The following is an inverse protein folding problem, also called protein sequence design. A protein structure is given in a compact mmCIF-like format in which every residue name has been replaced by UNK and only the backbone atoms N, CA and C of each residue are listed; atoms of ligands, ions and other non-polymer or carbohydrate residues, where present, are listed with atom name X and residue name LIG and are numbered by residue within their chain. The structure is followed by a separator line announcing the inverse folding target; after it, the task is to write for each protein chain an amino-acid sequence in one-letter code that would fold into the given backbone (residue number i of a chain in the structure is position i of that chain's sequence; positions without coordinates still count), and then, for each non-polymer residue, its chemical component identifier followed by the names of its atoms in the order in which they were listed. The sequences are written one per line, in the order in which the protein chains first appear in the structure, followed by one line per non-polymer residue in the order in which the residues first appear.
data_IF_375995410591
#
_entry.id   IF_375995410591
#
_cell.length_a   1.000
_cell.length_b   1.000
_cell.length_c   1.000
_cell.angle_alpha   90.00
_cell.angle_beta   90.00
_cell.angle_gamma   90.00
#
_symmetry.space_group_name_H-M   'P 1'
#
loop_
_entity.id
_entity.type
_entity.pdbx_description
1 polymer ?
#
# COMPACT_ATOMS: atom_id res chain seq x y z
N UNK A 1 8.94 -4.78 -8.32
CA UNK A 1 8.42 -4.49 -6.75
C UNK A 1 9.15 -5.38 -5.70
N UNK A 2 10.43 -4.63 -5.37
CA UNK A 2 11.30 -5.64 -4.88
C UNK A 2 10.99 -5.93 -3.43
N UNK A 3 10.04 -4.43 -2.75
CA UNK A 3 9.70 -4.67 -1.48
C UNK A 3 8.33 -5.74 -1.12
N UNK A 4 7.69 -6.20 -1.81
CA UNK A 4 7.00 -7.00 -1.98
C UNK A 4 7.23 -8.40 -2.50
N UNK A 5 8.50 -8.67 -2.35
CA UNK A 5 8.78 -9.71 -2.88
C UNK A 5 8.38 -11.10 -2.39
N UNK A 6 8.53 -10.81 -1.12
CA UNK A 6 7.99 -12.11 0.02
C UNK A 6 6.51 -12.21 0.25
N UNK A 7 5.61 -11.55 -0.53
CA UNK A 7 4.32 -11.98 -0.75
C UNK A 7 3.90 -12.58 -1.89
N UNK A 8 2.69 -13.12 -1.81
CA UNK A 8 1.96 -13.80 -3.02
C UNK A 8 1.75 -12.75 -3.87
N UNK A 9 1.54 -11.78 -5.15
CA UNK A 9 1.27 -11.15 -5.48
C UNK A 9 0.91 -11.88 -7.32
N UNK A 10 0.18 -10.73 -7.73
CA UNK A 10 0.00 -10.83 -9.23
C UNK A 10 -0.20 -9.58 -9.66
N UNK A 11 0.91 -8.91 -10.89
CA UNK A 11 1.15 -7.47 -11.24
C UNK A 11 1.23 -7.97 -12.35
N UNK A 12 -0.44 -6.89 -13.06
CA UNK A 12 -0.54 -6.34 -14.44
C UNK A 12 -0.08 -5.19 -14.79
N UNK A 13 0.02 -5.18 -16.18
CA UNK A 13 0.20 -3.81 -16.52
C UNK A 13 -0.98 -2.86 -17.25
N UNK A 14 -1.33 -2.02 -16.84
CA UNK A 14 -2.55 -1.06 -16.98
C UNK A 14 -2.23 0.00 -17.96
N UNK A 15 -2.76 -0.57 -19.73
CA UNK A 15 -2.17 -0.07 -20.22
C UNK A 15 -2.48 1.59 -20.61
N UNK A 16 -3.81 1.68 -19.99
CA UNK A 16 -4.94 2.55 -20.28
C UNK A 16 -4.32 4.00 -19.15
N UNK A 17 -3.93 3.61 -18.17
CA UNK A 17 -3.36 4.27 -16.85
C UNK A 17 -1.61 4.54 -16.94
N UNK A 18 -1.19 3.58 -17.86
CA UNK A 18 0.45 3.36 -17.86
C UNK A 18 0.97 3.43 -16.95
N UNK A 19 0.72 2.42 -15.84
CA UNK A 19 0.49 2.40 -14.74
C UNK A 19 0.82 0.87 -14.47
N UNK A 20 1.56 0.21 -13.11
CA UNK A 20 1.51 -1.47 -13.08
C UNK A 20 0.47 -1.49 -11.54
N UNK A 21 -0.67 -2.60 -11.85
CA UNK A 21 -1.63 -3.15 -10.96
C UNK A 21 -1.16 -4.01 -10.20
N UNK A 22 -0.89 -4.19 -8.72
CA UNK A 22 -0.69 -5.39 -7.59
C UNK A 22 -1.39 -5.60 -6.93
N UNK A 23 -1.92 -7.00 -7.25
CA UNK A 23 -2.67 -7.68 -6.12
C UNK A 23 -1.80 -8.47 -5.29
N UNK A 24 -2.28 -8.20 -3.66
CA UNK A 24 -0.77 -8.49 -2.90
C UNK A 24 -1.64 -9.11 -1.83
N UNK A 25 -1.72 -10.86 -2.04
CA UNK A 25 -2.22 -11.66 -1.04
C UNK A 25 -1.09 -11.77 0.45
N UNK A 26 -1.36 -11.72 1.34
CA UNK A 26 -0.95 -11.36 2.68
C UNK A 26 -1.82 -12.21 4.16
N UNK A 27 -0.73 -12.60 4.98
CA UNK A 27 -1.22 -13.19 6.30
C UNK A 27 -1.55 -12.16 7.43
N UNK A 28 -2.75 -12.00 7.68
CA UNK A 28 -3.85 -11.09 8.42
C UNK A 28 -3.11 -10.65 9.83
N UNK A 29 -1.85 -11.55 10.30
CA UNK A 29 -0.85 -11.24 11.12
C UNK A 29 0.31 -10.18 10.51
N UNK A 30 0.23 -9.99 9.26
CA UNK A 30 1.37 -9.32 8.54
C UNK A 30 0.80 -8.00 7.87
N UNK A 31 -0.35 -7.66 8.84
CA UNK A 31 -1.05 -6.46 7.84
C UNK A 31 -0.71 -5.23 8.47
N UNK A 32 -0.14 -5.03 9.56
CA UNK A 32 1.04 -3.86 10.00
C UNK A 32 2.23 -3.74 9.07
N UNK A 33 3.01 -4.63 9.25
CA UNK A 33 3.87 -4.37 8.26
C UNK A 33 3.55 -4.39 6.35
N UNK A 34 2.50 -4.87 6.01
CA UNK A 34 2.09 -4.55 4.68
C UNK A 34 1.62 -2.99 4.52
N UNK A 35 1.26 -2.46 5.59
CA UNK A 35 0.36 -0.88 5.97
C UNK A 35 2.11 -0.10 6.13
N UNK A 36 2.84 -0.24 6.63
CA UNK A 36 4.07 0.09 6.88
C UNK A 36 4.68 0.00 5.78
N UNK A 37 4.94 -0.76 4.86
CA UNK A 37 6.04 -0.95 3.51
C UNK A 37 5.09 0.03 2.42
N UNK A 38 4.07 -0.23 2.78
CA UNK A 38 2.85 0.46 1.70
C UNK A 38 2.97 2.08 2.21
N UNK A 39 3.28 2.58 3.10
CA UNK A 39 3.51 4.35 3.87
C UNK A 39 4.56 4.82 3.38
N UNK A 40 5.66 3.53 3.52
CA UNK A 40 7.23 3.99 2.59
C UNK A 40 7.35 4.55 1.45
N UNK A 41 6.72 4.10 0.58
CA UNK A 41 6.17 4.89 -0.82
C UNK A 41 5.98 6.02 -1.08
N UNK A 42 5.77 6.90 0.60
CA UNK A 42 4.87 8.11 -0.06
C UNK A 42 3.89 8.60 -1.18
N UNK A 43 3.64 9.12 -1.51
CA UNK A 43 2.96 9.68 -2.82
C UNK A 43 3.19 8.83 -3.70
N UNK A 44 3.77 8.00 -4.14
CA UNK A 44 4.30 7.23 -5.52
C UNK A 44 3.36 6.43 -5.80
N UNK A 45 2.77 5.74 -5.21
CA UNK A 45 1.85 4.50 -5.07
C UNK A 45 0.06 4.71 -4.72
N UNK A 46 -1.21 4.19 -4.98
CA UNK A 46 -2.38 4.42 -4.97
C UNK A 46 -2.79 2.97 -4.63
N UNK A 47 -3.70 2.86 -3.32
CA UNK A 47 -4.07 2.40 -3.00
C UNK A 47 -5.44 1.43 -3.27
N UNK A 48 -6.11 1.06 -4.18
CA UNK A 48 -7.37 0.92 -4.65
C UNK A 48 -8.04 -0.38 -3.96
N UNK A 49 -7.69 -0.89 -3.02
CA UNK A 49 -8.54 -1.87 -2.00
C UNK A 49 -7.86 -2.36 -1.05
N UNK A 50 -8.83 -3.08 -0.30
CA UNK A 50 -10.09 -2.76 0.44
C UNK A 50 -10.19 -1.58 0.77
N UNK A 51 -11.53 -1.20 0.86
CA UNK A 51 -11.74 0.15 1.87
C UNK A 51 -10.99 0.24 3.51
N UNK A 52 -10.75 -0.83 3.89
CA UNK A 52 -10.38 -1.06 5.07
C UNK A 52 -9.04 -0.81 5.14
N UNK A 53 -8.25 -0.77 4.29
CA UNK A 53 -6.75 -0.46 4.08
C UNK A 53 -6.36 0.56 3.62
N UNK A 54 -7.14 1.05 3.00
CA UNK A 54 -7.32 2.90 2.79
C UNK A 54 -7.59 3.53 3.88
N UNK A 55 -8.48 3.03 4.80
CA UNK A 55 -8.97 3.80 6.09
C UNK A 55 -7.85 3.60 6.64
N UNK A 56 -7.13 2.47 6.95
CA UNK A 56 -5.99 2.83 8.05
C UNK A 56 -4.36 3.18 7.25
N UNK A 57 -4.73 3.52 6.25
CA UNK A 57 -3.58 4.49 5.66
C UNK A 57 -3.75 5.77 5.99
N UNK A 58 -5.14 6.43 5.40
CA UNK A 58 -5.42 7.84 5.78
C UNK A 58 -5.59 7.96 7.27
N UNK A 59 -5.71 7.48 8.03
CA UNK A 59 -5.75 7.33 9.80
C UNK A 59 -4.01 7.68 10.38
N UNK A 60 -3.08 6.93 9.15
CA UNK A 60 -1.66 6.53 9.79
C UNK A 60 -1.07 8.27 9.19
N UNK A 61 -1.18 8.67 8.04
CA UNK A 61 -1.09 9.77 7.17
C UNK A 61 -1.58 10.98 8.18
N UNK A 62 -2.64 11.20 8.85
CA UNK A 62 -3.70 12.58 9.55
C UNK A 62 -2.59 12.17 10.99
N UNK A 63 -2.00 11.01 11.32
CA UNK A 63 -1.39 10.85 12.85
C UNK A 63 0.20 11.53 12.42
N UNK A 64 0.68 11.49 11.28
CA UNK A 64 2.02 11.90 11.09
C UNK A 64 2.04 13.16 10.98
N UNK A 65 1.10 13.45 9.60
CA UNK A 65 1.06 15.14 9.93
C UNK A 65 0.90 15.83 11.33
N UNK A 66 0.41 15.54 12.01
CA UNK A 66 -0.04 16.18 13.65
C UNK A 66 1.22 16.53 14.24
N UNK A 67 2.30 15.41 13.45
CA UNK A 67 3.69 15.78 14.63
C UNK A 67 4.99 16.59 13.89
N UNK A 68 4.52 17.31 12.55
CA UNK A 68 4.90 18.28 11.57
C UNK A 68 5.55 19.62 11.71
N UNK A 69 4.87 19.78 13.14
CA UNK A 69 4.58 21.68 13.59
C UNK A 69 5.80 21.66 14.89
#
# INVERSE_FOLDING_TARGET
MLQFASYDKQTVYDEEKGCHVCEIFYDIMEETELLIRILSFGPVVEVLGPERIQKQIRQRIARQMIHME
#
